data_IF_411947661924
#
_entry.id   IF_411947661924
#
_cell.length_a   1.000
_cell.length_b   1.000
_cell.length_c   1.000
_cell.angle_alpha   90.00
_cell.angle_beta   90.00
_cell.angle_gamma   90.00
#
_symmetry.space_group_name_H-M   'P 1'
#
loop_
_entity.id
_entity.type
_entity.pdbx_description
1 polymer ?
#
# COMPACT_ATOMS: atom_id res chain seq x y z
N UNK A 1 -16.12 -17.72 26.96
CA UNK A 1 -16.28 -16.86 26.49
C UNK A 1 -15.06 -16.37 25.93
N UNK A 2 -14.60 -15.88 24.56
CA UNK A 2 -13.15 -15.85 23.83
C UNK A 2 -13.42 -14.99 23.56
N UNK A 3 -12.51 -14.22 23.60
CA UNK A 3 -11.84 -12.23 24.06
C UNK A 3 -10.44 -12.29 23.10
N UNK A 4 -10.82 -11.49 22.19
CA UNK A 4 -10.00 -11.40 21.02
C UNK A 4 -8.92 -9.75 21.37
N UNK A 5 -7.96 -9.84 21.82
CA UNK A 5 -6.96 -8.80 22.00
C UNK A 5 -6.05 -8.83 20.40
N UNK A 6 -7.17 -6.98 20.87
CA UNK A 6 -6.26 -6.75 18.97
C UNK A 6 -4.95 -5.80 19.77
N UNK A 7 -3.69 -5.49 19.01
CA UNK A 7 -2.17 -5.00 18.87
C UNK A 7 -2.56 -3.93 18.25
N UNK A 8 -3.39 -2.62 19.17
CA UNK A 8 -3.24 -1.04 18.40
C UNK A 8 -2.42 -0.81 17.13
N UNK A 9 -1.06 -0.82 17.44
CA UNK A 9 0.16 -1.16 16.46
C UNK A 9 -0.14 -1.70 15.24
N UNK A 10 -0.71 -2.96 15.03
CA UNK A 10 -0.88 -3.16 14.27
C UNK A 10 -2.15 -3.09 13.41
N UNK A 11 -3.39 -2.84 14.22
CA UNK A 11 -4.14 -2.54 13.52
C UNK A 11 -4.79 -1.05 12.55
N UNK A 12 -5.53 -1.48 10.88
CA UNK A 12 -5.58 -0.17 10.21
C UNK A 12 -6.92 0.05 10.78
N UNK A 13 -7.39 0.74 10.77
CA UNK A 13 -8.94 1.10 10.66
C UNK A 13 -9.47 2.29 8.91
N UNK A 14 -10.19 1.48 8.21
CA UNK A 14 -11.28 1.86 7.07
C UNK A 14 -12.38 2.14 7.28
N UNK A 15 -12.86 3.06 7.48
CA UNK A 15 -14.39 3.55 7.77
C UNK A 15 -15.34 3.59 6.30
N UNK A 16 -15.71 2.84 6.13
CA UNK A 16 -16.87 2.87 5.25
C UNK A 16 -18.32 3.13 5.42
N UNK A 17 -18.46 4.41 5.14
CA UNK A 17 -20.10 5.15 5.04
C UNK A 17 -20.57 5.40 4.24
N UNK A 18 -22.20 5.54 4.21
CA UNK A 18 -22.27 6.28 3.84
C UNK A 18 -23.13 7.69 3.88
N UNK A 19 -22.85 8.05 5.24
CA UNK A 19 -22.82 9.54 6.54
C UNK A 19 -21.40 10.29 6.02
N UNK A 20 -21.21 11.09 6.27
CA UNK A 20 -20.21 12.17 6.74
C UNK A 20 -20.03 12.03 8.58
N UNK A 21 -20.07 11.00 9.17
CA UNK A 21 -19.66 11.45 10.65
C UNK A 21 -18.65 11.11 10.84
N UNK A 22 -18.37 11.53 11.83
CA UNK A 22 -17.02 11.58 12.61
C UNK A 22 -16.89 10.39 13.37
N UNK A 23 -15.81 9.47 13.12
CA UNK A 23 -15.99 7.77 13.52
C UNK A 23 -14.43 8.28 14.50
N UNK A 24 -14.83 7.89 15.82
CA UNK A 24 -13.91 8.17 16.88
C UNK A 24 -13.64 6.00 17.81
N UNK A 25 -12.81 5.94 17.03
CA UNK A 25 -12.56 4.43 17.68
C UNK A 25 -11.03 4.27 18.40
N UNK A 26 -11.29 3.94 19.76
CA UNK A 26 -10.01 3.95 21.00
C UNK A 26 -9.88 2.07 21.32
N UNK A 27 -8.80 1.41 20.72
CA UNK A 27 -8.71 0.74 21.05
C UNK A 27 -7.48 0.09 22.01
N UNK A 28 -8.11 -0.22 23.25
CA UNK A 28 -6.68 -0.08 24.83
C UNK A 28 -6.26 1.41 24.72
N UNK A 29 -6.79 1.97 25.05
CA UNK A 29 -6.19 3.85 25.45
C UNK A 29 -5.46 4.53 24.19
N UNK A 30 -5.82 3.75 22.80
CA UNK A 30 -5.54 4.22 21.71
C UNK A 30 -6.49 4.62 20.30
N UNK A 31 -6.41 5.68 20.37
CA UNK A 31 -7.48 6.23 19.09
C UNK A 31 -6.98 5.94 17.65
N UNK A 32 -7.57 5.44 17.07
CA UNK A 32 -7.12 5.11 15.56
C UNK A 32 -7.56 5.71 14.55
N UNK A 33 -6.86 6.47 13.89
CA UNK A 33 -7.00 7.43 12.73
C UNK A 33 -7.54 6.68 11.93
N UNK A 34 -8.80 7.20 11.21
CA UNK A 34 -9.32 6.40 9.59
C UNK A 34 -8.18 6.66 8.54
N UNK A 35 -7.57 5.38 7.58
CA UNK A 35 -7.15 5.25 6.70
C UNK A 35 -7.97 5.85 5.58
N UNK A 36 -7.53 6.40 4.29
CA UNK A 36 -8.18 6.30 3.30
C UNK A 36 -8.03 5.23 2.36
N UNK A 37 -6.79 4.24 2.48
CA UNK A 37 -6.55 3.43 1.74
C UNK A 37 -5.58 2.20 2.69
N UNK A 38 -6.48 1.29 2.86
CA UNK A 38 -6.16 -0.18 3.36
C UNK A 38 -6.17 -1.37 2.46
N UNK A 39 -4.51 -1.93 2.56
CA UNK A 39 -4.57 -3.20 2.36
C UNK A 39 -4.82 -4.01 2.87
N UNK A 40 -5.39 -5.43 2.22
CA UNK A 40 -5.70 -6.93 2.79
C UNK A 40 -5.81 -7.65 2.08
N UNK A 41 -4.73 -8.20 1.93
CA UNK A 41 -4.71 -9.96 1.44
C UNK A 41 -4.24 -9.47 -0.14
N UNK A 42 -3.98 -8.19 -0.47
CA UNK A 42 -2.63 -8.22 -1.67
C UNK A 42 -4.08 -7.11 -2.70
N UNK A 43 -4.76 -6.66 -1.88
CA UNK A 43 -6.19 -5.95 -2.68
C UNK A 43 -6.45 -4.44 -2.09
N UNK A 44 -5.77 -3.73 -2.23
CA UNK A 44 -6.00 -2.37 -2.11
C UNK A 44 -7.86 -1.96 -2.59
N UNK A 45 -8.05 -1.40 -0.49
CA UNK A 45 -9.55 -0.90 -0.59
C UNK A 45 -8.93 0.65 -0.19
N UNK A 46 -10.07 1.75 -1.18
CA UNK A 46 -10.45 3.04 -0.66
C UNK A 46 -11.88 2.99 0.50
N UNK A 47 -12.01 4.23 1.38
CA UNK A 47 -13.04 4.30 1.48
C UNK A 47 -14.14 4.64 1.23
N UNK A 48 -14.02 5.24 -0.22
CA UNK A 48 -15.25 5.02 -0.81
C UNK A 48 -15.32 3.96 -1.90
N UNK A 49 -14.79 2.53 -1.33
CA UNK A 49 -14.62 1.56 -2.70
C UNK A 49 -14.60 1.71 -3.67
N UNK A 50 -14.12 2.41 -4.35
CA UNK A 50 -13.93 2.40 -5.69
C UNK A 50 -12.92 1.95 -6.41
N UNK A 51 -11.99 1.01 -5.25
CA UNK A 51 -10.86 0.57 -6.32
C UNK A 51 -9.69 1.07 -7.20
N UNK A 52 -9.84 2.67 -7.35
CA UNK A 52 -9.15 3.30 -8.01
C UNK A 52 -8.00 2.84 -8.20
N UNK A 53 -7.26 3.30 -7.00
CA UNK A 53 -5.67 2.84 -6.90
C UNK A 53 -5.53 1.12 -7.27
N UNK A 54 -6.07 0.16 -7.04
CA UNK A 54 -6.02 -1.14 -6.96
C UNK A 54 -5.93 -1.17 -8.49
N UNK A 55 -7.23 -0.92 -8.90
CA UNK A 55 -7.05 -1.10 -11.01
C UNK A 55 -6.16 -0.51 -11.46
N UNK A 56 -6.07 1.04 -11.35
CA UNK A 56 -4.79 1.64 -11.63
C UNK A 56 -3.40 0.63 -11.66
N UNK A 57 -3.27 0.20 -10.44
CA UNK A 57 -2.16 -0.77 -10.58
C UNK A 57 -2.14 -1.89 -10.95
N UNK A 58 -2.88 -2.59 -10.94
CA UNK A 58 -3.35 -4.13 -11.72
C UNK A 58 -2.95 -3.49 -13.63
N UNK A 59 -3.74 -2.31 -14.05
CA UNK A 59 -3.81 -1.92 -15.01
C UNK A 59 -2.00 -1.51 -15.67
N UNK A 60 -1.36 -1.13 -14.76
CA UNK A 60 0.17 -0.81 -15.46
C UNK A 60 1.03 -2.38 -14.87
N UNK A 61 0.12 -3.26 -14.10
CA UNK A 61 1.09 -4.24 -14.17
C UNK A 61 0.71 -4.96 -15.50
N UNK A 62 -0.51 -4.82 -15.53
CA UNK A 62 -0.59 -5.58 -16.87
C UNK A 62 -0.23 -5.14 -18.46
N UNK A 63 -0.17 -4.29 -18.31
CA UNK A 63 0.59 -3.33 -20.11
C UNK A 63 2.42 -3.73 -19.30
N UNK A 64 2.80 -3.77 -18.71
CA UNK A 64 4.15 -3.61 -18.27
C UNK A 64 4.54 -5.13 -18.76
N UNK A 65 3.42 -6.52 -18.21
CA UNK A 65 3.71 -7.64 -18.51
C UNK A 65 3.42 -7.72 -20.19
N UNK A 66 2.48 -6.80 -20.82
CA UNK A 66 1.93 -7.35 -22.44
C UNK A 66 3.11 -6.41 -23.22
N UNK A 67 3.89 -5.68 -22.71
CA UNK A 67 5.04 -4.92 -23.39
C UNK A 67 6.47 -5.47 -22.99
N UNK A 68 6.53 -6.94 -21.81
CA UNK A 68 7.90 -7.19 -21.61
C UNK A 68 8.76 -7.82 -22.29
N UNK A 69 8.29 -8.16 -23.52
CA UNK A 69 9.15 -8.55 -24.88
C UNK A 69 9.99 -7.48 -25.68
N UNK A 70 8.80 -6.58 -25.55
CA UNK A 70 9.92 -5.20 -26.47
C UNK A 70 11.41 -4.47 -25.55
N UNK A 71 10.95 -5.27 -24.16
CA UNK A 71 12.22 -4.99 -23.39
C UNK A 71 13.45 -5.11 -23.81
N UNK A 72 14.78 -4.74 -23.70
CA UNK A 72 16.06 -5.69 -23.44
C UNK A 72 16.30 -6.17 -22.37
N UNK A 73 17.55 -6.81 -22.32
CA UNK A 73 18.10 -7.81 -21.06
C UNK A 73 18.25 -6.52 -19.73
N UNK A 74 18.61 -5.50 -20.12
CA UNK A 74 18.66 -4.38 -18.95
C UNK A 74 16.97 -3.77 -18.17
N UNK A 75 16.00 -3.65 -19.28
CA UNK A 75 14.81 -3.26 -19.23
C UNK A 75 14.17 -4.15 -18.51
N UNK A 76 14.22 -5.41 -18.92
CA UNK A 76 13.93 -6.63 -17.97
C UNK A 76 14.15 -7.00 -16.45
N UNK A 77 15.59 -6.97 -16.43
CA UNK A 77 16.09 -6.68 -14.93
C UNK A 77 15.62 -5.64 -13.66
N UNK A 78 15.10 -4.45 -14.50
CA UNK A 78 14.59 -3.49 -13.87
C UNK A 78 13.05 -3.56 -14.10
N UNK A 79 12.33 -4.22 -14.54
CA UNK A 79 10.79 -4.76 -14.42
C UNK A 79 10.98 -5.25 -13.08
N UNK A 80 12.07 -6.50 -13.19
CA UNK A 80 12.05 -7.83 -12.31
C UNK A 80 12.34 -6.86 -10.93
N UNK A 81 13.11 -6.60 -10.79
CA UNK A 81 13.04 -5.43 -9.63
C UNK A 81 11.86 -4.23 -9.03
N UNK A 82 11.62 -4.03 -9.69
CA UNK A 82 10.25 -3.44 -9.88
C UNK A 82 9.17 -4.12 -9.17
N UNK A 83 8.90 -5.01 -9.53
CA UNK A 83 8.34 -5.78 -9.34
C UNK A 83 8.03 -6.75 -7.93
N UNK A 84 9.60 -6.88 -7.37
CA UNK A 84 10.06 -7.42 -6.19
C UNK A 84 9.75 -6.66 -5.51
N UNK A 85 10.12 -5.16 -5.34
CA UNK A 85 9.87 -4.10 -4.59
C UNK A 85 8.72 -3.44 -4.56
N UNK A 86 7.69 -3.36 -5.51
CA UNK A 86 6.12 -3.50 -5.52
C UNK A 86 5.46 -4.23 -4.45
N UNK A 87 6.00 -5.16 -3.93
CA UNK A 87 5.44 -5.98 -3.16
C UNK A 87 5.55 -5.03 -1.84
N UNK A 88 4.11 -5.35 -0.95
CA UNK A 88 4.16 -4.54 0.30
C UNK A 88 4.88 -4.98 1.29
N UNK A 89 5.62 -6.47 1.51
CA UNK A 89 5.79 -6.85 2.39
C UNK A 89 7.76 -6.79 2.21
N UNK A 90 7.85 -6.43 0.75
CA UNK A 90 9.58 -6.14 0.95
C UNK A 90 10.14 -4.94 0.89
N UNK A 91 9.25 -3.89 1.42
CA UNK A 91 9.42 -2.66 2.29
C UNK A 91 9.62 -2.76 4.06
N UNK A 92 9.38 -4.03 4.31
CA UNK A 92 9.35 -4.46 5.88
C UNK A 92 10.64 -5.01 6.63
N UNK A 93 11.98 -5.42 5.34
CA UNK A 93 12.71 -5.79 5.68
C UNK A 93 14.25 -5.95 4.79
N UNK A 94 14.72 -4.77 5.19
CA UNK A 94 15.81 -4.01 5.76
C UNK A 94 16.02 -2.86 6.99
N UNK A 95 16.90 -3.65 8.04
CA UNK A 95 17.47 -2.97 8.70
C UNK A 95 18.43 -2.07 8.21
N UNK A 96 18.36 -0.66 7.80
CA UNK A 96 19.78 -0.54 7.62
C UNK A 96 20.21 0.42 5.63
N UNK A 97 19.12 0.27 5.17
CA UNK A 97 18.73 1.02 3.68
C UNK A 97 18.79 2.58 4.16
N UNK A 98 19.89 2.82 3.64
CA UNK A 98 19.73 5.29 3.32
C UNK A 98 18.65 5.21 1.98
N UNK A 99 17.84 5.73 2.24
CA UNK A 99 17.00 6.62 1.31
C UNK A 99 17.98 7.33 0.53
N UNK A 100 18.33 7.01 -1.07
CA UNK A 100 18.76 7.54 -1.63
C UNK A 100 18.11 9.36 -1.82
N UNK A 101 18.83 10.22 -0.89
CA UNK A 101 18.08 11.23 -0.98
C UNK A 101 18.98 12.27 -2.23
N UNK A 102 17.45 13.34 -2.98
CA UNK A 102 18.27 14.41 -3.81
C UNK A 102 18.55 14.68 -4.59
N UNK A 103 17.83 14.64 -5.36
CA UNK A 103 18.29 15.53 -6.72
C UNK A 103 16.15 16.35 -7.10
N UNK A 104 15.97 17.08 -7.72
CA UNK A 104 16.46 18.51 -7.29
C UNK A 104 15.44 19.92 -7.16
N UNK A 105 14.90 20.61 -6.41
CA UNK A 105 14.66 21.73 -6.44
C UNK A 105 14.78 22.83 -5.86
N UNK A 106 15.64 23.60 -5.75
CA UNK A 106 16.05 25.36 -5.62
C UNK A 106 17.31 25.92 -6.20
N UNK A 107 16.77 25.77 -7.34
CA UNK A 107 17.03 27.94 -7.82
C UNK A 107 15.60 27.80 -8.82
#
# INVERSE_FOLDING_TARGET
MWQVKFAPYKTKLLHVTRSSGPLNLDFNGRTLAPQDEVEVLGVTYDCRLTFKSHIERLAREASLRRMSWLLDNRGLEVLYKAKKFAHPWSMRALPGAALPGSILQTI
#
